data_IF_274075623781
#
_entry.id   IF_274075623781
#
_cell.length_a   1.000
_cell.length_b   1.000
_cell.length_c   1.000
_cell.angle_alpha   90.00
_cell.angle_beta   90.00
_cell.angle_gamma   90.00
#
_symmetry.space_group_name_H-M   'P 1'
#
loop_
_entity.id
_entity.type
_entity.pdbx_description
1 polymer ?
#
# COMPACT_ATOMS: atom_id res chain seq x y z
N UNK A 1 -21.17 10.30 -5.27
CA UNK A 1 -19.88 11.13 -4.70
C UNK A 1 -18.85 10.49 -5.31
N UNK A 2 -17.93 10.72 -6.21
CA UNK A 2 -16.55 11.28 -6.60
C UNK A 2 -15.81 11.76 -5.71
N UNK A 3 -15.54 10.56 -4.91
CA UNK A 3 -14.46 10.26 -3.62
C UNK A 3 -12.51 10.53 -4.45
N UNK A 4 -12.25 11.66 -5.09
CA UNK A 4 -11.11 12.35 -5.13
C UNK A 4 -10.31 11.80 -4.39
N UNK A 5 -9.52 10.46 -4.34
CA UNK A 5 -8.27 9.84 -3.82
C UNK A 5 -7.00 10.66 -4.29
N UNK A 6 -6.42 11.21 -3.27
CA UNK A 6 -4.68 11.95 -3.45
C UNK A 6 -3.84 10.62 -4.42
N UNK A 7 -4.39 9.78 -4.55
CA UNK A 7 -3.62 8.80 -4.97
C UNK A 7 -4.38 7.68 -6.13
N UNK A 8 -3.73 7.01 -6.91
CA UNK A 8 -4.61 5.90 -7.98
C UNK A 8 -4.11 4.49 -8.14
N UNK A 9 -4.65 3.88 -8.39
CA UNK A 9 -4.17 2.23 -8.56
C UNK A 9 -2.99 2.68 -9.96
N UNK A 10 -1.85 1.92 -9.87
CA UNK A 10 -0.71 2.42 -10.68
C UNK A 10 0.20 2.94 -10.56
N UNK A 11 0.08 4.01 -9.19
CA UNK A 11 1.31 5.07 -8.87
C UNK A 11 1.89 4.45 -7.97
N UNK A 12 3.32 4.99 -7.87
CA UNK A 12 4.25 4.78 -6.78
C UNK A 12 4.14 4.62 -5.76
N UNK A 13 4.22 4.26 -4.69
CA UNK A 13 3.78 4.62 -3.51
C UNK A 13 5.49 3.94 -2.34
N UNK A 14 5.49 4.32 -1.77
CA UNK A 14 6.81 3.89 -0.54
C UNK A 14 5.88 3.43 0.61
N UNK A 15 6.13 2.17 1.10
CA UNK A 15 5.48 1.73 2.12
C UNK A 15 6.16 0.97 3.24
N UNK A 16 6.30 1.22 4.48
CA UNK A 16 6.99 0.83 5.57
C UNK A 16 6.16 -0.61 6.20
N UNK A 17 7.41 -1.06 6.12
CA UNK A 17 7.29 -2.58 6.59
C UNK A 17 7.04 -2.64 8.09
N UNK A 18 6.57 -3.35 8.77
CA UNK A 18 6.47 -3.81 10.08
C UNK A 18 6.37 -5.53 10.87
N UNK A 19 7.23 -6.27 9.64
CA UNK A 19 7.57 -7.44 9.94
C UNK A 19 8.44 -7.79 10.40
N UNK A 20 8.71 -8.55 11.58
CA UNK A 20 9.61 -9.14 12.31
C UNK A 20 11.36 -8.87 11.03
N UNK A 21 12.79 -8.45 11.15
CA UNK A 21 13.23 -8.58 10.68
C UNK A 21 13.53 -7.20 9.48
N UNK A 22 12.63 -6.96 9.24
CA UNK A 22 12.30 -5.62 8.35
C UNK A 22 11.56 -4.63 8.95
N UNK A 23 11.26 -4.46 10.50
CA UNK A 23 10.56 -3.43 11.31
C UNK A 23 11.20 -1.86 10.60
N UNK A 24 10.57 -1.24 10.29
CA UNK A 24 11.28 0.14 9.64
C UNK A 24 12.07 0.46 8.50
N UNK A 25 12.04 -0.80 7.82
CA UNK A 25 12.82 -0.39 6.23
C UNK A 25 11.59 -0.04 5.17
N UNK A 26 11.99 0.69 4.52
CA UNK A 26 10.93 1.61 3.47
C UNK A 26 11.15 0.85 2.56
N UNK A 27 9.74 0.18 1.61
CA UNK A 27 10.30 -0.35 0.31
C UNK A 27 9.40 0.37 -0.86
N UNK A 28 10.09 0.45 -2.10
CA UNK A 28 9.58 1.00 -2.84
C UNK A 28 8.45 -0.13 -4.15
N UNK A 29 7.09 0.48 -3.92
CA UNK A 29 6.51 -0.24 -3.96
C UNK A 29 4.88 0.47 -5.30
N UNK A 30 4.30 -0.14 -5.70
CA UNK A 30 3.36 0.34 -6.82
C UNK A 30 2.03 0.08 -6.17
N UNK A 31 0.68 0.65 -6.20
CA UNK A 31 -0.54 0.30 -5.75
C UNK A 31 -1.05 -0.33 -6.57
N UNK A 32 -1.36 -1.45 -6.94
CA UNK A 32 -2.32 -2.35 -7.72
C UNK A 32 -3.40 -2.62 -7.15
N UNK A 33 -4.13 -2.30 -6.42
CA UNK A 33 -5.70 -2.40 -5.87
C UNK A 33 -5.81 -1.41 -4.93
N UNK A 34 -7.35 -0.87 -5.26
CA UNK A 34 -7.46 0.27 -3.78
C UNK A 34 -8.83 -0.38 -3.09
N UNK A 35 -9.02 -0.64 -2.48
CA UNK A 35 -10.71 -1.18 -1.53
C UNK A 35 -11.06 -0.75 -0.52
N UNK A 36 -12.66 -0.44 -0.38
CA UNK A 36 -12.82 -0.01 1.00
C UNK A 36 -13.06 -0.98 1.91
N UNK A 37 -12.92 -1.51 2.98
CA UNK A 37 -13.13 -2.54 3.83
C UNK A 37 -13.07 -2.13 5.58
N UNK A 38 -14.12 -2.35 5.80
CA UNK A 38 -14.63 -1.97 7.29
C UNK A 38 -14.66 -0.19 7.26
N UNK A 39 -14.89 0.49 6.09
CA UNK A 39 -14.61 1.75 6.14
C UNK A 39 -13.37 2.99 6.21
N UNK A 40 -12.46 1.53 6.18
CA UNK A 40 -10.93 1.88 5.79
C UNK A 40 -10.78 1.97 4.18
N UNK A 41 -10.01 2.79 4.04
CA UNK A 41 -9.20 2.58 2.87
C UNK A 41 -7.91 1.53 2.69
N UNK A 42 -8.12 0.47 2.28
CA UNK A 42 -6.82 -0.57 1.38
C UNK A 42 -6.28 -0.89 0.57
N UNK A 43 -4.94 -0.42 0.38
CA UNK A 43 -4.47 -0.28 -0.80
C UNK A 43 -3.59 -2.05 -0.56
N UNK A 44 -3.81 -2.39 -1.90
CA UNK A 44 -3.02 -3.74 -1.97
C UNK A 44 -1.67 -3.13 -2.84
N UNK A 45 -0.41 -3.34 -2.20
CA UNK A 45 0.48 -2.62 -2.43
C UNK A 45 1.48 -4.03 -3.02
N UNK A 46 2.13 -3.62 -4.22
CA UNK A 46 3.26 -5.04 -4.92
C UNK A 46 4.39 -3.77 -4.79
N UNK A 47 5.59 -4.78 -4.62
CA UNK A 47 6.88 -4.35 -4.33
C UNK A 47 7.95 -4.58 -5.91
N UNK A 48 8.06 -3.65 -5.82
CA UNK A 48 9.24 -2.77 -7.07
C UNK A 48 10.46 -4.18 -6.94
N UNK A 49 10.94 -3.79 -6.06
CA UNK A 49 12.23 -4.62 -5.85
C UNK A 49 12.27 -6.49 -5.62
N UNK A 50 10.94 -6.72 -5.56
CA UNK A 50 10.02 -7.90 -4.62
C UNK A 50 9.51 -9.00 -5.76
N UNK A 51 9.41 -8.47 -6.73
CA UNK A 51 8.05 -9.53 -7.73
C UNK A 51 7.50 -10.27 -7.23
N UNK A 52 8.18 -11.03 -6.93
CA UNK A 52 8.25 -12.96 -6.62
C UNK A 52 7.37 -12.62 -5.09
N UNK A 53 7.57 -11.61 -4.44
CA UNK A 53 6.92 -11.39 -2.85
C UNK A 53 5.37 -11.56 -3.02
N UNK A 54 4.50 -11.84 -2.41
CA UNK A 54 3.30 -12.27 -2.26
C UNK A 54 2.46 -10.66 -1.74
N UNK A 55 1.40 -10.33 -2.70
CA UNK A 55 0.94 -8.57 -2.85
C UNK A 55 0.23 -8.62 -1.26
N UNK A 56 0.40 -7.72 -0.74
CA UNK A 56 0.00 -7.28 1.05
C UNK A 56 -1.08 -5.91 0.78
N UNK A 57 -1.64 -6.09 1.68
CA UNK A 57 -2.73 -4.98 1.51
C UNK A 57 -2.30 -4.20 2.81
N UNK A 58 -2.53 -2.95 2.94
CA UNK A 58 -1.70 -1.95 3.85
C UNK A 58 -2.60 -0.76 3.57
N UNK A 59 -2.66 -0.10 4.92
CA UNK A 59 -3.65 0.67 5.34
C UNK A 59 -2.65 2.41 4.46
N UNK A 60 -3.28 3.36 3.93
CA UNK A 60 -2.75 4.62 3.50
C UNK A 60 -1.97 5.00 4.86
N UNK A 61 -1.09 5.80 4.90
CA UNK A 61 -0.87 6.80 6.17
C UNK A 61 -1.22 8.20 5.44
N UNK A 62 -1.71 8.83 6.27
CA UNK A 62 -2.02 8.55 7.75
C UNK A 62 -3.51 8.44 7.57
N UNK A 63 -3.93 7.00 8.27
CA UNK A 63 -5.36 6.41 8.18
C UNK A 63 -5.88 6.83 9.53
N UNK A 64 -5.96 8.09 9.78
CA UNK A 64 -6.46 8.61 11.24
C UNK A 64 -5.77 8.85 12.32
#
# INVERSE_FOLDING_TARGET
MDIMLPFKVGDRAESRSFSLGFRGAWFRSKISLMCIRQGHLECLLEYLDFPDESKQFFLPWPAV
#
